data_IF_979257732066
#
_entry.id   IF_979257732066
#
_cell.length_a   1.000
_cell.length_b   1.000
_cell.length_c   1.000
_cell.angle_alpha   90.00
_cell.angle_beta   90.00
_cell.angle_gamma   90.00
#
_symmetry.space_group_name_H-M   'P 1'
#
loop_
_entity.id
_entity.type
_entity.pdbx_description
1 polymer ?
#
# COMPACT_ATOMS: atom_id res chain seq x y z
N UNK A 1 -21.10 -21.13 -7.42
CA UNK A 1 -20.51 -20.97 -8.49
C UNK A 1 -19.98 -19.29 -7.92
N UNK A 2 -18.56 -19.09 -7.66
CA UNK A 2 -18.07 -17.87 -6.38
C UNK A 2 -17.97 -16.92 -7.89
N UNK A 3 -18.90 -15.72 -7.84
CA UNK A 3 -18.69 -14.67 -9.12
C UNK A 3 -17.16 -13.96 -8.84
N UNK A 4 -16.82 -13.99 -9.72
CA UNK A 4 -15.17 -13.10 -9.53
C UNK A 4 -15.68 -11.74 -10.22
N UNK A 5 -16.62 -11.12 -10.93
CA UNK A 5 -16.82 -9.54 -10.46
C UNK A 5 -16.99 -8.87 -9.85
N UNK A 6 -17.24 -9.63 -8.08
CA UNK A 6 -17.45 -8.77 -7.15
C UNK A 6 -16.03 -8.57 -6.40
N UNK A 7 -15.76 -7.34 -6.21
CA UNK A 7 -14.06 -7.04 -5.60
C UNK A 7 -14.51 -6.69 -4.43
N UNK A 8 -13.26 -6.18 -3.17
CA UNK A 8 -12.95 -5.82 -1.80
C UNK A 8 -13.67 -6.55 -0.98
N UNK A 9 -14.64 -5.63 -0.58
CA UNK A 9 -15.69 -5.75 0.73
C UNK A 9 -16.77 -6.93 0.32
N UNK A 10 -16.95 -6.51 -1.19
CA UNK A 10 -18.64 -7.30 -1.64
C UNK A 10 -18.12 -8.57 -2.03
N UNK A 11 -16.59 -9.12 -1.94
CA UNK A 11 -16.64 -10.23 -2.56
C UNK A 11 -16.37 -11.53 -1.84
N UNK A 12 -16.87 -12.78 -1.29
CA UNK A 12 -17.17 -13.80 -0.50
C UNK A 12 -15.70 -14.10 -0.24
N UNK A 13 -14.69 -13.89 -0.73
CA UNK A 13 -13.12 -14.46 -0.71
C UNK A 13 -12.77 -13.04 -0.13
N UNK A 14 -13.59 -11.94 0.45
CA UNK A 14 -12.40 -10.73 1.31
C UNK A 14 -12.67 -11.11 2.91
N UNK A 15 -10.89 -11.32 2.81
CA UNK A 15 -10.46 -11.39 4.25
C UNK A 15 -10.08 -10.06 5.41
N UNK A 16 -11.02 -9.33 4.92
CA UNK A 16 -11.02 -7.60 5.74
C UNK A 16 -9.59 -7.48 6.04
N UNK A 17 -8.85 -7.24 7.06
CA UNK A 17 -7.70 -6.97 7.82
C UNK A 17 -7.37 -7.59 7.89
N UNK A 18 -7.15 -9.66 8.12
CA UNK A 18 -6.48 -10.48 8.38
C UNK A 18 -6.03 -10.69 6.95
N UNK A 19 -5.56 -9.50 6.21
CA UNK A 19 -4.59 -9.24 5.07
C UNK A 19 -2.38 -9.27 5.12
N UNK A 20 -2.41 -10.08 4.73
CA UNK A 20 -0.66 -9.90 4.86
C UNK A 20 0.22 -8.47 4.18
N UNK A 21 1.36 -8.06 4.46
CA UNK A 21 1.95 -6.86 3.70
C UNK A 21 1.95 -7.16 2.10
N UNK A 22 2.26 -8.55 1.39
CA UNK A 22 2.36 -8.69 0.12
C UNK A 22 0.24 -8.90 -0.41
N UNK A 23 -0.62 -9.40 0.65
CA UNK A 23 -1.48 -9.65 0.18
C UNK A 23 -2.09 -7.91 -0.26
N UNK A 24 -1.58 -6.82 0.76
CA UNK A 24 -1.76 -5.54 0.53
C UNK A 24 -1.42 -4.83 -0.77
N UNK A 25 -0.14 -5.24 -0.74
CA UNK A 25 0.20 -5.21 -2.01
C UNK A 25 -0.75 -5.44 -3.48
N UNK A 26 -1.19 -6.59 -3.51
CA UNK A 26 -1.88 -7.01 -4.78
C UNK A 26 -3.21 -6.18 -4.39
N UNK A 27 -3.93 -5.97 -3.41
CA UNK A 27 -4.89 -5.61 -3.10
C UNK A 27 -5.27 -3.64 -3.70
N UNK A 28 -4.16 -2.85 -2.72
CA UNK A 28 -3.86 -1.53 -3.57
C UNK A 28 -3.83 -1.57 -5.24
N UNK A 29 -3.37 -2.51 -5.74
CA UNK A 29 -2.92 -2.55 -7.09
C UNK A 29 -4.51 -2.79 -7.73
N UNK A 30 -5.33 -3.16 -7.38
CA UNK A 30 -6.86 -3.93 -7.53
C UNK A 30 -7.57 -2.45 -7.61
N UNK A 31 -7.34 -2.20 -6.80
CA UNK A 31 -8.20 -1.01 -6.17
C UNK A 31 -7.91 0.62 -6.89
N UNK A 32 -6.74 0.56 -6.85
CA UNK A 32 -6.30 2.43 -7.53
C UNK A 32 -5.10 2.25 -8.46
N UNK A 33 -4.94 0.76 -8.74
CA UNK A 33 -4.22 0.41 -10.26
C UNK A 33 -2.52 0.52 -9.78
N UNK A 34 -1.88 0.44 -11.22
CA UNK A 34 -0.15 0.09 -10.62
C UNK A 34 0.19 1.77 -10.38
N UNK A 35 0.91 1.47 -9.21
CA UNK A 35 1.88 2.71 -8.55
C UNK A 35 2.33 3.40 -9.92
N UNK A 36 2.89 3.45 -11.26
CA UNK A 36 3.54 3.42 -12.41
C UNK A 36 2.37 4.15 -12.98
N UNK A 37 1.30 4.43 -12.99
CA UNK A 37 -0.15 4.75 -13.40
C UNK A 37 -0.08 6.28 -12.72
N UNK A 38 0.61 6.74 -12.10
CA UNK A 38 0.22 7.95 -10.96
C UNK A 38 1.77 8.64 -11.18
N UNK A 39 1.91 9.67 -10.89
CA UNK A 39 2.62 10.49 -10.67
C UNK A 39 2.85 11.11 -9.14
N UNK A 40 4.28 10.89 -8.80
CA UNK A 40 4.81 10.75 -7.62
C UNK A 40 4.92 11.64 -6.28
N UNK A 41 4.17 11.78 -5.40
CA UNK A 41 3.82 12.68 -4.42
C UNK A 41 4.63 13.54 -4.45
N UNK A 42 5.77 13.24 -4.36
CA UNK A 42 6.74 14.21 -3.64
C UNK A 42 7.75 14.77 -4.93
N UNK A 43 7.96 13.90 -6.38
CA UNK A 43 8.76 14.99 -7.22
C UNK A 43 8.06 15.28 -8.98
N UNK A 44 6.80 14.28 -8.34
CA UNK A 44 5.95 14.73 -10.20
C UNK A 44 6.83 13.81 -11.19
N UNK A 45 7.68 13.00 -10.91
CA UNK A 45 7.86 12.22 -11.87
C UNK A 45 7.33 10.93 -12.32
N UNK A 46 7.37 9.60 -12.87
CA UNK A 46 6.55 8.76 -12.84
C UNK A 46 6.68 7.54 -12.27
N UNK A 47 5.72 7.75 -10.41
CA UNK A 47 5.53 6.45 -9.43
C UNK A 47 6.41 4.96 -9.91
N UNK A 48 6.71 4.18 -9.25
CA UNK A 48 7.18 2.91 -9.56
C UNK A 48 6.27 2.23 -8.44
N UNK A 49 6.27 2.54 -7.31
CA UNK A 49 5.79 1.85 -6.13
C UNK A 49 4.84 2.35 -5.18
N UNK A 50 3.97 1.51 -4.40
CA UNK A 50 2.86 2.51 -3.38
C UNK A 50 4.11 2.34 -1.84
N UNK A 51 3.97 3.14 -1.60
CA UNK A 51 4.28 3.79 0.03
C UNK A 51 3.36 4.01 0.88
N UNK A 52 3.82 3.18 2.36
CA UNK A 52 2.84 3.94 3.37
C UNK A 52 3.48 4.89 3.79
N UNK A 53 2.30 5.74 3.82
CA UNK A 53 2.59 7.08 4.80
C UNK A 53 2.67 6.75 6.38
N UNK A 54 2.41 5.62 6.86
CA UNK A 54 2.70 6.07 8.44
C UNK A 54 1.78 6.32 9.29
N UNK A 55 0.53 6.88 8.97
CA UNK A 55 -0.61 7.62 9.01
C UNK A 55 -1.89 6.55 9.89
N UNK A 56 -1.30 5.19 9.82
CA UNK A 56 -2.50 4.52 10.14
C UNK A 56 -2.88 4.02 11.77
N UNK A 57 -3.74 3.99 12.15
CA UNK A 57 -3.84 4.22 13.98
C UNK A 57 -3.40 2.66 14.21
N UNK A 58 -4.18 1.86 13.11
CA UNK A 58 -4.44 -0.06 13.05
C UNK A 58 -2.86 0.09 12.22
N UNK A 59 -1.40 0.41 12.87
CA UNK A 59 -0.41 0.02 11.97
C UNK A 59 -0.38 -1.70 12.40
N UNK A 60 0.25 -2.13 11.30
CA UNK A 60 0.48 -3.77 11.32
C UNK A 60 2.08 -3.94 11.07
N UNK A 61 2.56 -4.76 11.31
CA UNK A 61 4.28 -5.02 11.10
C UNK A 61 4.02 -6.44 10.02
N UNK A 62 5.02 -6.86 9.36
CA UNK A 62 4.92 -7.95 8.57
C UNK A 62 6.14 -9.10 9.62
N UNK A 63 6.00 -10.12 9.44
CA UNK A 63 7.05 -11.40 9.78
C UNK A 63 8.76 -10.72 9.63
N UNK A 64 8.87 -9.46 8.74
CA UNK A 64 10.13 -9.34 7.67
C UNK A 64 10.14 -8.03 8.90
N UNK A 65 9.25 -7.50 9.27
CA UNK A 65 9.46 -5.93 9.95
C UNK A 65 9.13 -4.68 9.11
N UNK A 66 8.21 -5.08 8.17
CA UNK A 66 7.82 -3.91 7.21
C UNK A 66 6.55 -3.74 7.64
N UNK A 67 6.36 -2.51 8.27
CA UNK A 67 5.01 -1.63 8.77
C UNK A 67 4.21 -1.20 7.61
N UNK A 68 3.03 -1.30 7.83
CA UNK A 68 1.83 -1.66 6.36
C UNK A 68 0.87 -1.15 7.39
N UNK A 69 -0.97 -0.54 6.57
CA UNK A 69 -2.11 -0.26 6.93
C UNK A 69 -3.12 -1.30 6.05
N UNK A 70 -3.96 -2.16 6.51
CA UNK A 70 -4.87 -2.51 5.47
C UNK A 70 -5.65 -1.82 4.83
N UNK A 71 -5.54 -0.34 5.02
CA UNK A 71 -6.35 0.44 4.05
C UNK A 71 -5.80 1.44 3.20
N UNK A 72 -6.11 1.19 1.86
CA UNK A 72 -5.20 1.40 0.37
C UNK A 72 -5.28 3.08 0.74
N UNK A 73 -5.89 3.74 1.46
CA UNK A 73 -6.10 4.86 1.13
C UNK A 73 -4.92 5.88 1.66
N UNK A 74 -3.82 5.15 2.32
CA UNK A 74 -2.75 5.38 3.33
C UNK A 74 -1.47 5.03 2.82
N UNK A 75 -1.46 4.82 1.57
CA UNK A 75 -0.75 5.16 0.75
C UNK A 75 -0.44 5.78 -0.73
N UNK A 76 0.77 6.53 -1.04
CA UNK A 76 0.82 7.06 -1.66
C UNK A 76 2.08 6.58 -2.69
N UNK A 77 1.64 7.07 -4.09
CA UNK A 77 2.66 6.58 -5.59
C UNK A 77 3.65 7.32 -5.21
N UNK A 78 4.87 6.39 -5.00
CA UNK A 78 6.05 7.27 -4.90
C UNK A 78 7.23 6.45 -5.74
N UNK A 79 8.03 7.10 -6.81
CA UNK A 79 9.71 6.66 -6.99
C UNK A 79 10.24 5.82 -6.19
N UNK A 80 11.35 4.97 -6.60
CA UNK A 80 11.66 4.49 -5.73
C UNK A 80 12.68 5.35 -4.73
N UNK A 81 13.56 6.15 -5.45
CA UNK A 81 14.51 7.37 -4.94
C UNK A 81 13.61 8.12 -3.55
N UNK A 82 12.29 8.60 -4.18
CA UNK A 82 11.75 9.31 -3.08
C UNK A 82 11.53 8.44 -2.17
N UNK A 83 10.80 7.01 -2.14
CA UNK A 83 10.34 5.99 -1.59
C UNK A 83 11.39 5.55 -0.37
N UNK A 84 12.50 5.78 -1.07
CA UNK A 84 13.70 5.13 0.10
C UNK A 84 13.97 6.81 1.30
N UNK A 85 14.09 7.50 0.06
CA UNK A 85 14.43 8.66 1.22
C UNK A 85 13.09 9.01 2.52
N UNK A 86 12.22 8.78 1.73
CA UNK A 86 10.44 8.88 3.01
C UNK A 86 10.69 7.62 3.71
N UNK A 87 11.35 6.55 3.81
CA UNK A 87 11.08 5.43 4.77
C UNK A 87 12.29 5.69 5.77
N UNK A 88 13.41 6.39 5.08
CA UNK A 88 15.32 6.87 5.68
C UNK A 88 14.65 7.92 6.98
N UNK A 89 13.84 9.09 6.18
CA UNK A 89 13.08 9.62 7.13
C UNK A 89 12.02 9.09 8.53
N UNK A 90 11.18 8.32 7.92
CA UNK A 90 10.69 7.79 9.06
C UNK A 90 11.91 6.99 10.09
N UNK A 91 12.39 6.13 9.35
CA UNK A 91 13.31 5.63 10.72
C UNK A 91 14.19 6.54 11.46
N UNK A 92 14.65 7.31 10.98
CA UNK A 92 15.29 8.55 11.57
C UNK A 92 14.25 9.42 13.22
N UNK A 93 13.00 9.43 12.68
CA UNK A 93 12.07 10.34 13.58
C UNK A 93 11.58 9.33 14.48
N UNK A 94 11.44 7.99 14.41
CA UNK A 94 11.18 7.15 15.32
C UNK A 94 12.22 6.42 16.40
#
# INVERSE_FOLDING_TARGET
MIDRTVRGSDSPQWIGDNISYFGLHVRIKVDRGRAAEHDCVDCGGQAAEWSYDHTGVDEKVSDTGMAYSTDTAQYSPRCKPCHGAFDSAQRASA
#
